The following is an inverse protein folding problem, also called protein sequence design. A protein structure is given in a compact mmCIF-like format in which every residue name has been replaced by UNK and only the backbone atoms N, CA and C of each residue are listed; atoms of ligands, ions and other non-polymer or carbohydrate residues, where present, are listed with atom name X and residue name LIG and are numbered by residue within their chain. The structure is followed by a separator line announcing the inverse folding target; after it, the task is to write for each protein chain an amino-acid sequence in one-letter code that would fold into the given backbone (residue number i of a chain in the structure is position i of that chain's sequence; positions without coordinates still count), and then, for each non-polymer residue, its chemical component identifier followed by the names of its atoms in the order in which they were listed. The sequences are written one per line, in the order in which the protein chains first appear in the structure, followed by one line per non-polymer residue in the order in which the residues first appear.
data_IF_278167316675
#
_entry.id   IF_278167316675
#
_cell.length_a   1.000
_cell.length_b   1.000
_cell.length_c   1.000
_cell.angle_alpha   90.00
_cell.angle_beta   90.00
_cell.angle_gamma   90.00
#
_symmetry.space_group_name_H-M   'P 1'
#
loop_
_entity.id
_entity.type
_entity.pdbx_description
1 polymer ?
#
# COMPACT_ATOMS: atom_id res chain seq x y z
N UNK A 1 34.82 -9.11 -11.45
CA UNK A 1 34.94 -7.80 -10.43
C UNK A 1 33.12 -7.79 -10.21
N UNK A 2 32.98 -8.07 -9.00
CA UNK A 2 31.94 -7.59 -8.56
C UNK A 2 31.60 -6.25 -8.74
N UNK A 3 30.34 -5.66 -9.15
CA UNK A 3 29.43 -3.91 -9.71
C UNK A 3 29.50 -3.77 -8.24
N UNK A 4 30.97 -2.23 -8.33
CA UNK A 4 30.73 -1.93 -7.14
C UNK A 4 29.26 -0.84 -6.79
N UNK A 5 28.49 -1.54 -6.92
CA UNK A 5 27.14 -0.23 -6.47
C UNK A 5 26.15 -1.87 -6.56
N UNK A 6 25.23 -2.16 -5.57
CA UNK A 6 24.40 -2.81 -5.41
C UNK A 6 23.36 -3.13 -6.47
N UNK A 7 22.36 -3.62 -7.03
CA UNK A 7 21.74 -3.94 -8.25
C UNK A 7 20.74 -2.53 -7.98
N UNK A 8 20.13 -2.04 -8.70
CA UNK A 8 19.07 -0.90 -8.68
C UNK A 8 17.92 -1.26 -9.76
N UNK A 9 16.76 -0.91 -9.48
CA UNK A 9 15.58 -1.45 -10.01
C UNK A 9 14.81 0.17 -9.99
N UNK A 10 14.49 1.03 -11.47
CA UNK A 10 13.93 2.23 -11.08
C UNK A 10 12.53 2.00 -12.31
N UNK A 11 11.45 2.05 -11.80
CA UNK A 11 10.30 2.38 -13.18
C UNK A 11 9.63 3.62 -13.04
N UNK A 12 9.92 4.01 -14.65
CA UNK A 12 9.19 5.35 -14.66
C UNK A 12 7.97 5.41 -15.95
N UNK A 13 7.77 4.38 -16.05
CA UNK A 13 6.33 4.27 -17.06
C UNK A 13 5.34 3.05 -16.34
N UNK A 14 4.67 2.51 -16.91
CA UNK A 14 4.04 1.80 -16.42
C UNK A 14 4.49 0.73 -16.20
N UNK A 15 4.11 -0.07 -14.78
CA UNK A 15 4.86 -1.51 -14.69
C UNK A 15 4.48 -2.60 -15.85
N UNK A 16 5.46 -3.66 -15.88
CA UNK A 16 5.03 -4.87 -16.55
C UNK A 16 4.50 -6.66 -15.70
N UNK A 17 4.08 -7.54 -16.53
CA UNK A 17 3.77 -8.90 -14.87
C UNK A 17 5.87 -8.80 -15.06
N UNK A 18 6.43 -8.82 -16.03
CA UNK A 18 7.57 -8.99 -15.66
C UNK A 18 8.67 -8.10 -14.81
N UNK A 19 8.20 -6.68 -14.73
CA UNK A 19 8.81 -6.35 -13.95
C UNK A 19 8.37 -6.51 -12.76
N UNK A 20 7.17 -6.96 -12.10
CA UNK A 20 6.75 -7.30 -10.91
C UNK A 20 7.46 -8.68 -10.43
N UNK A 21 7.41 -9.62 -11.29
CA UNK A 21 7.86 -10.45 -10.92
C UNK A 21 9.77 -10.84 -10.57
N UNK A 22 10.21 -9.72 -11.56
CA UNK A 22 11.43 -9.30 -11.34
C UNK A 22 11.64 -9.09 -9.93
N UNK A 23 10.91 -7.87 -9.27
CA UNK A 23 10.80 -7.50 -8.05
C UNK A 23 10.96 -8.13 -7.02
N UNK A 24 9.67 -9.01 -7.58
CA UNK A 24 9.42 -10.14 -6.37
C UNK A 24 11.22 -11.03 -6.15
N UNK A 25 11.26 -10.89 -7.02
CA UNK A 25 12.45 -12.23 -7.30
C UNK A 25 13.91 -11.33 -6.60
N UNK A 26 14.11 -9.97 -7.14
CA UNK A 26 15.10 -9.15 -6.66
C UNK A 26 15.51 -9.68 -4.90
N UNK A 27 16.90 -9.36 -4.50
CA UNK A 27 17.36 -9.26 -3.23
C UNK A 27 17.17 -8.76 -2.39
N UNK A 28 17.01 -8.68 -1.09
CA UNK A 28 16.53 -7.78 -0.21
C UNK A 28 17.59 -6.96 -0.27
N UNK A 29 18.61 -6.50 -0.65
CA UNK A 29 19.79 -5.46 -0.65
C UNK A 29 19.60 -4.92 -1.93
N UNK A 30 18.45 -5.39 -2.85
CA UNK A 30 18.19 -4.51 -4.20
C UNK A 30 17.61 -3.47 -4.03
N UNK A 31 18.93 -1.78 -4.48
CA UNK A 31 18.27 -0.55 -4.36
C UNK A 31 16.96 -0.31 -5.11
N UNK A 32 15.93 0.09 -4.55
CA UNK A 32 14.57 0.91 -5.27
C UNK A 32 14.24 1.84 -5.26
N UNK A 33 13.96 2.42 -6.84
CA UNK A 33 13.25 3.86 -6.71
C UNK A 33 12.12 3.72 -6.90
N UNK A 34 11.35 4.58 -5.62
CA UNK A 34 9.89 4.86 -5.31
C UNK A 34 9.75 6.64 -5.02
N UNK A 35 8.39 6.80 -5.66
CA UNK A 35 8.04 8.22 -5.31
C UNK A 35 6.68 8.04 -4.59
N UNK A 36 6.94 9.34 -3.72
CA UNK A 36 6.00 9.96 -2.35
C UNK A 36 5.81 11.28 -2.93
N UNK A 37 4.67 11.29 -3.03
CA UNK A 37 3.81 13.12 -2.88
C UNK A 37 3.98 13.26 -1.34
N UNK A 38 4.78 14.36 -0.93
CA UNK A 38 4.66 14.98 0.23
C UNK A 38 4.27 16.68 0.38
N UNK A 39 3.60 17.12 1.38
CA UNK A 39 3.39 18.54 1.61
C UNK A 39 4.67 19.19 1.61
N UNK A 40 4.64 20.68 1.92
CA UNK A 40 5.84 21.41 2.38
C UNK A 40 6.47 21.21 3.61
N UNK A 41 4.84 21.12 4.86
CA UNK A 41 5.50 20.87 6.10
C UNK A 41 5.94 19.59 6.40
N UNK A 42 5.94 18.60 5.68
CA UNK A 42 6.51 17.53 5.99
C UNK A 42 8.34 17.02 4.96
N UNK A 43 8.49 18.52 4.47
CA UNK A 43 9.49 18.84 3.37
C UNK A 43 10.24 19.37 4.57
N UNK A 44 10.14 20.59 4.87
CA UNK A 44 10.65 21.14 6.35
C UNK A 44 10.90 20.16 7.19
N UNK A 45 10.32 19.26 7.90
CA UNK A 45 10.85 18.10 8.42
C UNK A 45 11.75 17.40 8.33
N UNK A 46 12.11 16.74 7.24
CA UNK A 46 12.84 16.21 6.88
C UNK A 46 13.95 17.03 6.28
N UNK A 47 13.94 18.38 5.98
CA UNK A 47 14.85 18.86 6.29
C UNK A 47 15.60 19.77 7.21
N UNK A 48 15.19 19.49 8.26
CA UNK A 48 15.41 20.09 9.53
C UNK A 48 15.81 19.26 10.68
N UNK A 49 15.07 17.59 10.80
CA UNK A 49 15.30 16.43 11.43
C UNK A 49 16.21 15.62 10.76
N UNK A 50 16.67 15.83 9.13
CA UNK A 50 17.15 14.77 8.38
C UNK A 50 16.47 13.41 8.21
N UNK A 51 15.25 12.77 9.12
CA UNK A 51 14.32 11.65 8.95
C UNK A 51 13.35 12.45 8.60
N UNK A 52 12.15 11.72 8.09
CA UNK A 52 10.92 11.48 7.57
C UNK A 52 9.91 10.49 8.45
N UNK A 53 8.81 10.24 8.53
CA UNK A 53 8.08 9.48 8.46
C UNK A 53 6.21 9.75 9.27
N UNK A 54 6.05 8.63 9.19
CA UNK A 54 4.00 9.07 8.71
C UNK A 54 4.02 10.22 10.34
N UNK A 55 2.85 11.53 9.97
CA UNK A 55 2.63 11.99 10.92
C UNK A 55 0.99 11.22 11.35
N UNK A 56 0.99 10.98 12.92
CA UNK A 56 -0.56 10.80 12.74
C UNK A 56 -1.69 11.96 13.34
N UNK A 57 -1.50 12.88 13.18
CA UNK A 57 -1.77 14.53 13.00
C UNK A 57 -2.37 14.15 11.63
N UNK A 58 -1.87 13.50 10.42
CA UNK A 58 -2.33 13.73 9.08
C UNK A 58 -3.21 12.53 8.51
N UNK A 59 -2.57 11.35 9.16
CA UNK A 59 -3.20 9.75 8.94
C UNK A 59 -4.34 9.69 9.78
N UNK A 60 -4.73 10.70 11.02
CA UNK A 60 -5.91 10.45 11.59
C UNK A 60 -7.05 11.52 12.27
N UNK A 61 -6.45 12.40 11.00
CA UNK A 61 -7.84 13.57 11.29
C UNK A 61 -9.00 13.63 11.48
N UNK A 62 -9.41 12.74 11.00
CA UNK A 62 -11.22 12.60 11.56
C UNK A 62 -11.52 11.44 12.10
N UNK A 63 -12.14 12.00 13.30
CA UNK A 63 -12.43 10.96 14.79
C UNK A 63 -13.86 10.23 14.52
N UNK A 64 -14.55 10.74 12.66
CA UNK A 64 -15.72 9.82 12.33
C UNK A 64 -14.96 8.56 11.34
N UNK A 65 -14.01 8.48 11.27
CA UNK A 65 -13.86 7.36 10.45
C UNK A 65 -12.47 6.53 10.96
N UNK A 66 -13.08 5.94 12.64
CA UNK A 66 -11.71 5.36 13.47
C UNK A 66 -11.33 3.78 12.23
N UNK A 67 -12.11 3.33 11.10
CA UNK A 67 -11.72 2.64 10.29
C UNK A 67 -10.12 2.76 9.66
N UNK A 68 -9.85 3.71 9.55
CA UNK A 68 -8.50 4.38 8.85
C UNK A 68 -7.53 3.94 10.33
N UNK A 69 -7.90 4.30 11.18
CA UNK A 69 -6.94 3.60 11.78
C UNK A 69 -6.95 2.59 12.33
N UNK A 70 -7.60 1.33 11.93
CA UNK A 70 -8.03 0.16 12.21
C UNK A 70 -6.74 -0.15 10.78
N UNK A 71 -7.25 0.02 9.78
CA UNK A 71 -6.06 -0.11 8.59
C UNK A 71 -4.85 0.26 8.84
N UNK A 72 -4.27 1.13 9.35
CA UNK A 72 -3.07 1.64 9.39
C UNK A 72 -2.72 1.02 11.00
N UNK A 73 -3.13 0.58 11.78
CA UNK A 73 -2.60 -0.42 12.70
C UNK A 73 -2.67 -1.60 12.00
N UNK A 74 -3.44 -2.36 11.21
CA UNK A 74 -3.19 -3.51 10.66
C UNK A 74 -2.01 -3.70 10.07
N UNK A 75 -1.73 -2.29 9.26
CA UNK A 75 -0.49 -1.88 8.26
C UNK A 75 1.28 -2.39 8.74
N UNK A 76 0.87 -1.61 9.90
CA UNK A 76 1.87 -1.36 10.91
C UNK A 76 2.82 -2.87 11.91
N UNK A 77 0.99 -3.70 12.14
CA UNK A 77 1.55 -5.26 12.13
C UNK A 77 2.02 -6.01 11.30
N UNK A 78 1.68 -5.77 10.22
CA UNK A 78 2.49 -6.36 8.33
C UNK A 78 3.70 -5.43 8.25
N UNK A 79 4.23 -4.68 8.61
CA UNK A 79 5.50 -4.22 8.21
C UNK A 79 6.39 -4.63 9.77
N UNK A 80 5.76 -4.57 11.07
CA UNK A 80 6.85 -5.31 11.76
C UNK A 80 6.97 -7.07 11.43
N UNK A 81 5.97 -7.67 10.87
CA UNK A 81 6.51 -9.19 10.85
C UNK A 81 6.93 -9.21 9.78
N UNK A 82 7.49 -8.28 8.63
CA UNK A 82 8.29 -8.26 7.68
C UNK A 82 9.43 -7.23 7.36
N UNK A 83 9.46 -6.43 7.79
CA UNK A 83 10.62 -5.60 8.20
C UNK A 83 11.35 -5.57 8.85
N UNK A 84 12.70 -6.20 9.16
CA UNK A 84 13.51 -5.90 10.40
C UNK A 84 13.67 -4.66 10.75
N UNK A 85 14.03 -4.67 12.38
CA UNK A 85 14.27 -3.70 13.17
C UNK A 85 12.92 -2.82 12.96
N UNK A 86 11.81 -2.86 12.47
CA UNK A 86 10.68 -1.87 12.65
C UNK A 86 10.53 -1.16 14.00
N UNK A 87 10.46 -0.14 13.93
CA UNK A 87 10.07 0.73 15.30
C UNK A 87 8.71 0.96 15.32
N UNK A 88 7.40 0.95 14.91
CA UNK A 88 6.35 0.94 14.65
C UNK A 88 6.37 2.47 14.38
N UNK A 89 6.89 3.03 13.54
CA UNK A 89 6.16 4.29 12.59
C UNK A 89 5.42 4.55 11.88
N UNK A 90 4.67 5.38 11.47
CA UNK A 90 3.24 5.74 10.92
C UNK A 90 4.02 5.38 9.50
N UNK A 91 3.56 4.73 8.39
CA UNK A 91 4.70 4.41 7.23
C UNK A 91 4.15 5.62 6.07
N UNK A 92 5.31 5.92 5.24
CA UNK A 92 4.79 6.81 4.11
C UNK A 92 4.77 5.99 3.14
N UNK A 93 3.67 6.31 2.37
CA UNK A 93 3.32 5.58 1.15
C UNK A 93 4.05 6.50 0.08
N UNK A 94 4.83 5.73 -0.75
CA UNK A 94 5.11 6.45 -2.23
C UNK A 94 4.56 4.65 -3.24
N UNK A 95 4.76 5.06 -4.56
CA UNK A 95 4.35 4.16 -5.72
C UNK A 95 5.72 3.57 -5.92
N UNK A 96 5.75 2.86 -6.92
CA UNK A 96 7.08 1.93 -7.64
C UNK A 96 6.87 2.84 -9.27
N UNK A 97 5.62 3.55 -9.40
CA UNK A 97 5.60 4.50 -11.33
C UNK A 97 5.55 5.93 -10.46
N UNK A 98 5.99 7.04 -11.04
CA UNK A 98 5.65 8.46 -10.69
C UNK A 98 4.66 8.54 -11.54
N UNK A 99 3.39 8.98 -9.95
CA UNK A 99 2.66 10.21 -10.64
C UNK A 99 2.94 10.96 -11.45
N UNK A 100 1.98 11.59 -12.10
CA UNK A 100 1.82 12.71 -13.39
C UNK A 100 1.33 13.82 -12.85
N UNK A 101 0.53 13.94 -11.58
CA UNK A 101 -0.46 14.88 -10.74
C UNK A 101 -0.76 14.48 -9.27
N UNK A 102 -1.20 15.53 -9.10
CA UNK A 102 -1.67 15.34 -7.21
C UNK A 102 -2.93 16.29 -7.46
N UNK A 103 -3.92 15.65 -6.43
CA UNK A 103 -4.81 16.21 -6.00
C UNK A 103 -4.87 17.36 -4.73
N UNK A 104 -4.27 17.28 -4.74
CA UNK A 104 -3.68 18.36 -3.47
C UNK A 104 -2.82 19.57 -4.08
N UNK A 105 -2.56 20.98 -3.51
CA UNK A 105 -1.89 22.06 -4.22
C UNK A 105 -0.59 21.94 -3.42
N UNK A 106 0.81 22.16 -3.73
CA UNK A 106 1.86 22.14 -3.30
C UNK A 106 2.28 21.18 -2.46
N UNK A 107 1.66 19.86 -3.68
CA UNK A 107 2.72 18.56 -3.14
C UNK A 107 4.00 18.69 -3.85
N UNK A 108 5.03 18.12 -3.40
CA UNK A 108 6.19 17.88 -3.68
C UNK A 108 6.46 15.92 -4.20
N UNK A 109 6.81 15.75 -5.15
CA UNK A 109 7.18 14.65 -5.31
C UNK A 109 9.00 14.27 -5.34
N UNK A 110 9.37 13.18 -4.35
CA UNK A 110 10.03 13.04 -3.81
C UNK A 110 10.53 11.74 -4.53
N UNK A 111 11.81 11.63 -5.17
CA UNK A 111 12.36 10.43 -6.05
C UNK A 111 13.23 10.00 -4.69
N UNK A 112 12.96 8.94 -4.28
CA UNK A 112 13.58 8.13 -3.00
C UNK A 112 13.95 7.07 -3.58
N UNK A 113 15.10 6.93 -3.13
CA UNK A 113 16.14 5.08 -3.26
C UNK A 113 16.84 4.87 -1.86
N UNK A 114 16.00 3.66 -1.84
CA UNK A 114 16.62 2.60 -0.58
C UNK A 114 15.90 0.65 -1.24
N UNK A 115 16.53 0.22 0.32
CA UNK A 115 16.91 -1.02 -0.11
C UNK A 115 15.47 -1.92 -0.05
N UNK A 116 15.41 -3.10 -0.65
CA UNK A 116 13.99 -3.43 -0.86
C UNK A 116 13.29 -3.89 0.30
N UNK A 117 14.64 -4.60 1.20
CA UNK A 117 14.14 -4.86 2.58
C UNK A 117 13.66 -3.77 3.70
N UNK A 118 13.83 -2.13 3.20
CA UNK A 118 13.64 -1.23 4.05
C UNK A 118 11.98 -0.97 3.68
N UNK A 119 11.19 -1.51 2.42
CA UNK A 119 9.81 -1.51 2.32
C UNK A 119 8.53 -2.78 2.44
N UNK A 120 7.49 -2.52 2.24
CA UNK A 120 6.52 -3.34 2.37
C UNK A 120 6.09 -3.24 1.05
N UNK A 121 6.09 -3.96 -0.26
CA UNK A 121 5.37 -3.49 -1.27
C UNK A 121 4.00 -4.22 -1.30
N UNK A 122 3.15 -3.97 -1.88
CA UNK A 122 1.52 -4.43 -2.64
C UNK A 122 0.88 -3.74 -3.14
N UNK A 123 0.30 -4.52 -4.14
CA UNK A 123 -0.88 -3.98 -5.19
C UNK A 123 -1.35 -2.83 -4.54
N UNK A 124 -1.56 -2.11 -5.21
CA UNK A 124 -2.83 -0.58 -5.02
C UNK A 124 -3.95 -1.19 -4.62
N UNK A 125 -4.62 -1.79 -5.67
CA UNK A 125 -5.59 -2.00 -5.88
C UNK A 125 -6.57 -2.30 -4.56
N UNK A 126 -5.96 -3.03 -3.96
CA UNK A 126 -6.51 -3.64 -2.89
C UNK A 126 -6.57 -3.12 -1.61
N UNK A 127 -5.47 -2.74 -1.66
CA UNK A 127 -5.41 -1.61 -0.64
C UNK A 127 -6.62 -0.59 -0.27
N UNK A 128 -6.97 -0.04 -1.77
CA UNK A 128 -7.84 1.25 -1.68
C UNK A 128 -9.29 0.43 -1.45
N UNK A 129 -9.10 -0.78 -1.80
CA UNK A 129 -11.00 -1.73 -1.32
C UNK A 129 -10.74 -2.05 -0.03
N UNK A 130 -9.51 -2.63 0.45
CA UNK A 130 -9.48 -2.36 2.15
C UNK A 130 -9.96 -1.39 2.84
N UNK A 131 -9.96 -0.25 2.65
CA UNK A 131 -10.01 0.74 2.88
C UNK A 131 -11.52 0.79 3.57
N UNK A 132 -12.44 0.28 2.52
CA UNK A 132 -14.17 0.18 3.04
C UNK A 132 -14.11 -1.08 3.47
N UNK A 133 -13.41 -2.26 3.21
CA UNK A 133 -13.27 -3.43 4.08
C UNK A 133 -12.94 -3.53 5.29
N UNK A 134 -12.35 -2.35 5.87
CA UNK A 134 -12.39 -2.09 7.52
C UNK A 134 -13.35 -1.63 7.88
N UNK A 135 -14.07 -1.05 7.30
CA UNK A 135 -15.53 0.05 7.46
C UNK A 135 -16.30 -1.23 7.62
N UNK A 136 -16.03 -1.96 6.98
CA UNK A 136 -17.25 -3.48 7.22
C UNK A 136 -17.26 -4.04 8.46
N UNK A 137 -15.85 -4.21 9.13
CA UNK A 137 -15.39 -4.67 10.48
C UNK A 137 -15.97 -3.77 11.45
N UNK A 138 -16.35 -2.74 11.25
CA UNK A 138 -16.95 -1.89 11.95
C UNK A 138 -19.17 -1.68 11.87
N UNK A 139 -19.45 -2.81 10.93
CA UNK A 139 -21.23 -2.55 10.84
C UNK A 139 -21.39 -1.27 9.67
N UNK A 140 -20.14 -1.00 8.65
CA UNK A 140 -20.57 -0.37 7.11
C UNK A 140 -20.85 -1.29 6.24
N UNK A 141 -22.35 -1.27 5.71
CA UNK A 141 -22.80 -2.32 5.00
C UNK A 141 -22.66 -1.81 3.14
N UNK A 142 -22.10 -0.73 3.21
CA UNK A 142 -22.50 -0.04 1.54
C UNK A 142 -21.12 -0.57 1.00
N UNK A 143 -19.99 -1.35 2.00
CA UNK A 143 -18.81 -1.71 0.99
C UNK A 143 -19.15 -2.83 0.88
N UNK A 144 -19.77 -3.52 0.81
CA UNK A 144 -19.98 -5.10 0.59
C UNK A 144 -19.54 -6.01 -0.40
N UNK A 145 -20.91 -5.71 -1.45
CA UNK A 145 -20.56 -5.62 -2.66
C UNK A 145 -19.33 -5.38 -3.47
N UNK A 146 -18.41 -4.31 -3.05
CA UNK A 146 -17.38 -3.85 -3.53
C UNK A 146 -16.35 -4.98 -3.26
N UNK A 147 -16.15 -5.33 -2.48
CA UNK A 147 -14.93 -5.95 -1.28
C UNK A 147 -15.67 -7.84 -1.78
N UNK A 148 -16.62 -8.09 -1.81
CA UNK A 148 -17.42 -9.26 -2.98
C UNK A 148 -16.45 -9.50 -3.95
N UNK A 149 -16.58 -8.17 -4.86
CA UNK A 149 -16.28 -8.15 -6.70
C UNK A 149 -14.85 -8.04 -6.47
N UNK A 150 -14.12 -7.65 -5.89
CA UNK A 150 -12.52 -7.16 -6.33
C UNK A 150 -11.76 -7.83 -5.35
N UNK A 151 -11.76 -7.94 -3.83
CA UNK A 151 -10.63 -8.38 -3.26
C UNK A 151 -11.14 -10.29 -2.94
N UNK A 152 -12.32 -10.67 -2.97
CA UNK A 152 -12.71 -11.86 -3.01
C UNK A 152 -12.17 -13.01 -3.82
N UNK A 153 -12.02 -12.71 -5.13
CA UNK A 153 -11.63 -13.83 -5.78
C UNK A 153 -10.22 -14.31 -5.66
N UNK A 154 -9.11 -13.33 -4.48
CA UNK A 154 -7.80 -13.68 -3.72
C UNK A 154 -8.27 -14.12 -2.48
N UNK A 155 -9.04 -14.11 -2.10
CA UNK A 155 -9.53 -14.31 -0.22
C UNK A 155 -9.32 -15.80 0.17
N UNK A 156 -8.59 -15.86 1.56
CA UNK A 156 -8.50 -16.70 1.65
C UNK A 156 -9.86 -17.83 1.96
N UNK A 157 -10.34 -17.66 2.05
CA UNK A 157 -11.80 -18.23 1.69
C UNK A 157 -12.45 -18.10 0.57
N UNK A 158 -13.27 -19.18 0.48
CA UNK A 158 -13.69 -20.08 -1.17
C UNK A 158 -14.73 -19.17 -1.36
N UNK A 159 -14.73 -18.78 -2.10
CA UNK A 159 -15.70 -17.92 -3.05
C UNK A 159 -17.30 -18.09 -2.62
N UNK A 160 -17.29 -19.48 -3.30
CA UNK A 160 -19.09 -20.13 -2.90
C UNK A 160 -19.37 -20.16 -2.02
N UNK A 161 -18.65 -20.06 -0.96
CA UNK A 161 -18.91 -20.02 0.44
C UNK A 161 -18.71 -18.20 1.01
N UNK A 162 -18.30 -17.60 0.85
CA UNK A 162 -18.00 -15.83 1.13
C UNK A 162 -19.65 -15.76 0.25
N UNK A 163 -19.88 -16.07 -0.97
CA UNK A 163 -21.34 -15.64 -1.69
C UNK A 163 -22.85 -16.03 -0.49
N UNK A 164 -22.69 -17.48 -0.17
CA UNK A 164 -23.60 -17.93 0.36
C UNK A 164 -23.91 -18.09 1.81
N UNK A 165 -22.73 -17.39 2.30
CA UNK A 165 -22.52 -17.56 4.00
C UNK A 165 -22.52 -16.26 4.07
N UNK A 166 -22.02 -14.94 3.30
CA UNK A 166 -21.62 -13.46 3.97
C UNK A 166 -22.77 -12.77 3.32
N UNK A 167 -23.70 -13.04 2.34
CA UNK A 167 -24.88 -12.04 1.51
C UNK A 167 -25.87 -12.87 1.70
N UNK A 168 -26.99 -13.01 2.05
CA UNK A 168 -28.19 -13.42 1.51
C UNK A 168 -29.17 -12.29 1.42
N UNK A 169 -29.11 -12.57 0.36
CA UNK A 169 -30.47 -11.54 -0.46
C UNK A 169 -30.56 -10.44 -0.76
N UNK A 170 -31.43 -9.50 -1.35
CA UNK A 170 -31.29 -8.26 -1.90
C UNK A 170 -30.64 -7.46 -1.17
N UNK A 171 -30.75 -7.73 0.03
CA UNK A 171 -30.02 -6.43 0.99
C UNK A 171 -28.85 -6.77 1.57
N UNK A 172 -28.13 -7.52 1.45
CA UNK A 172 -26.60 -8.29 1.66
C UNK A 172 -26.87 -8.44 3.14
N UNK A 173 -27.39 -9.37 3.83
CA UNK A 173 -27.26 -10.10 5.33
C UNK A 173 -26.39 -10.43 5.47
N UNK A 174 -25.23 -9.73 6.68
CA UNK A 174 -23.97 -10.67 6.67
C UNK A 174 -24.13 -11.51 7.22
N UNK A 175 -23.17 -12.70 7.00
CA UNK A 175 -22.30 -13.80 7.66
C UNK A 175 -22.00 -13.56 8.65
N UNK A 176 -22.62 -14.31 10.19
CA UNK A 176 -22.64 -13.63 11.05
C UNK A 176 -21.10 -14.78 11.72
N UNK A 177 -20.57 -15.89 11.08
CA UNK A 177 -19.59 -16.79 11.54
C UNK A 177 -18.46 -16.25 10.88
N UNK A 178 -18.20 -15.01 10.04
CA UNK A 178 -17.14 -14.82 9.13
C UNK A 178 -16.58 -13.72 10.58
N UNK A 179 -15.57 -14.32 10.69
CA UNK A 179 -14.53 -13.58 12.24
C UNK A 179 -13.59 -12.71 11.54
N UNK A 180 -12.89 -11.87 12.34
CA UNK A 180 -11.81 -11.09 11.77
C UNK A 180 -10.58 -11.80 11.34
N UNK A 181 -10.32 -13.00 11.52
CA UNK A 181 -9.08 -13.63 11.22
C UNK A 181 -9.14 -13.83 10.21
N UNK A 182 -10.42 -14.44 9.41
CA UNK A 182 -10.03 -14.67 8.08
C UNK A 182 -10.20 -13.48 7.44
N UNK A 183 -11.31 -12.88 7.90
CA UNK A 183 -10.74 -11.11 7.02
C UNK A 183 -9.44 -10.77 7.10
N UNK A 184 -8.75 -10.64 7.94
CA UNK A 184 -7.14 -10.03 8.05
C UNK A 184 -6.33 -11.36 7.20
N UNK A 185 -6.76 -12.73 6.98
CA UNK A 185 -5.72 -13.71 6.44
C UNK A 185 -5.84 -13.14 5.22
N UNK A 186 -7.07 -12.86 4.52
CA UNK A 186 -7.43 -13.11 2.69
C UNK A 186 -6.85 -11.62 2.65
N UNK A 187 -6.68 -10.19 3.58
CA UNK A 187 -6.05 -9.11 2.93
C UNK A 187 -4.08 -9.85 2.47
N UNK A 188 -3.66 -10.19 3.54
CA UNK A 188 -2.76 -10.66 3.89
C UNK A 188 -1.85 -10.94 2.19
N UNK A 189 -2.71 -11.49 0.92
CA UNK A 189 -2.95 -11.95 -0.64
C UNK A 189 -2.34 -10.56 -1.05
N UNK A 190 -2.56 -9.35 -0.82
CA UNK A 190 -2.21 -7.86 -1.16
C UNK A 190 -0.48 -8.05 -1.66
N UNK A 191 0.32 -9.02 -0.71
CA UNK A 191 1.87 -8.47 -0.78
C UNK A 191 2.04 -9.88 -1.22
N UNK A 192 1.15 -10.95 -1.88
CA UNK A 192 2.17 -11.79 -2.81
C UNK A 192 1.95 -11.28 -4.43
N UNK A 193 2.80 -11.05 -4.36
CA UNK A 193 3.16 -10.55 -6.07
C UNK A 193 3.52 -11.70 -7.18
N UNK A 194 3.26 -13.15 -6.71
CA UNK A 194 3.13 -14.11 -7.85
C UNK A 194 1.52 -14.34 -8.20
N UNK A 195 0.74 -13.63 -7.25
CA UNK A 195 -0.25 -13.55 -7.63
C UNK A 195 -1.12 -13.15 -9.24
N UNK A 196 -0.42 -12.22 -9.90
CA UNK A 196 0.20 -11.86 -11.35
C UNK A 196 0.05 -12.87 -12.34
N UNK A 197 0.44 -14.33 -11.89
CA UNK A 197 0.12 -15.19 -13.01
C UNK A 197 -0.59 -15.88 -12.98
N UNK A 198 -1.90 -15.42 -12.19
CA UNK A 198 -3.12 -16.17 -12.34
C UNK A 198 -4.04 -15.72 -13.30
N UNK A 199 -4.64 -16.98 -14.26
CA UNK A 199 -5.34 -16.17 -15.08
C UNK A 199 -6.89 -15.07 -14.66
N UNK A 200 -7.18 -15.13 -13.44
CA UNK A 200 -8.26 -14.05 -13.11
C UNK A 200 -7.47 -13.01 -12.35
N UNK A 201 -6.32 -13.03 -12.37
CA UNK A 201 -5.86 -11.47 -11.58
C UNK A 201 -6.69 -10.32 -12.41
N UNK A 202 -7.23 -9.21 -11.20
CA UNK A 202 -7.98 -8.38 -11.75
C UNK A 202 -7.36 -7.33 -10.94
N UNK A 203 -6.59 -7.14 -9.66
CA UNK A 203 -5.89 -6.00 -9.45
C UNK A 203 -4.54 -5.06 -9.73
N UNK A 204 -4.97 -5.55 -11.18
CA UNK A 204 -3.69 -4.11 -12.17
C UNK A 204 -2.63 -4.47 -12.03
N UNK A 205 -1.52 -3.77 -12.77
CA UNK A 205 -0.04 -3.63 -12.43
C UNK A 205 0.48 -2.54 -11.59
N UNK A 206 -0.18 -2.02 -10.89
CA UNK A 206 -0.08 -0.92 -9.96
C UNK A 206 0.49 -1.22 -8.52
N UNK A 207 1.64 -0.98 -8.41
CA UNK A 207 2.69 -1.63 -7.17
C UNK A 207 2.67 0.00 -6.15
N UNK A 208 2.19 0.17 -4.68
CA UNK A 208 2.59 0.79 -3.75
C UNK A 208 3.75 0.14 -2.66
N UNK A 209 4.63 0.90 -1.93
CA UNK A 209 5.41 0.53 -0.47
C UNK A 209 4.65 1.09 0.27
N UNK A 210 5.16 0.98 1.51
CA UNK A 210 4.87 1.64 2.56
C UNK A 210 6.66 1.28 2.92
N UNK A 211 6.59 3.12 3.57
CA UNK A 211 8.23 2.96 4.13
C UNK A 211 8.25 3.39 5.49
N UNK A 212 8.84 2.57 6.61
CA UNK A 212 8.61 3.29 7.62
C UNK A 212 9.35 4.59 8.21
N UNK A 213 10.31 4.82 7.46
CA UNK A 213 10.76 6.32 7.35
C UNK A 213 11.81 6.43 6.24
N UNK A 214 12.48 7.78 5.55
CA UNK A 214 12.94 8.33 5.06
C UNK A 214 13.79 9.05 5.36
N UNK A 215 15.06 9.02 4.85
CA UNK A 215 16.40 9.88 5.53
C UNK A 215 16.70 10.72 4.48
N UNK A 216 17.33 11.65 4.87
CA UNK A 216 17.74 13.19 3.89
C UNK A 216 18.20 12.09 2.44
N UNK A 217 19.41 11.19 2.82
CA UNK A 217 20.15 10.88 2.42
C UNK A 217 19.50 9.50 1.02
N UNK A 218 18.21 9.29 1.44
CA UNK A 218 17.73 8.75 0.74
C UNK A 218 16.94 9.14 -0.88
N UNK A 219 16.43 10.64 -0.73
CA UNK A 219 15.92 11.80 -1.54
C UNK A 219 17.14 11.83 -2.62
N UNK A 220 16.67 11.14 -3.96
CA UNK A 220 17.74 11.71 -5.04
C UNK A 220 17.51 13.07 -5.96
N UNK A 221 16.11 13.17 -5.82
CA UNK A 221 15.20 14.15 -6.65
C UNK A 221 14.13 15.00 -5.64
N UNK A 222 14.05 16.29 -5.88
CA UNK A 222 12.35 16.68 -5.03
C UNK A 222 11.97 17.48 -6.55
N UNK A 223 10.49 17.67 -6.33
CA UNK A 223 10.16 18.33 -7.90
C UNK A 223 8.77 18.59 -7.40
N UNK A 224 8.11 19.59 -7.75
CA UNK A 224 6.83 19.92 -7.41
C UNK A 224 6.02 19.00 -8.65
N UNK A 225 4.65 18.89 -7.57
CA UNK A 225 3.26 18.57 -8.90
C UNK A 225 2.40 19.55 -9.05
N UNK A 226 1.93 19.50 -10.40
CA UNK A 226 0.77 19.94 -10.72
C UNK A 226 -0.34 19.44 -10.09
N UNK A 227 -1.25 20.64 -9.68
CA UNK A 227 -2.28 20.39 -9.55
C UNK A 227 -3.18 19.52 -10.91
N UNK A 228 -4.09 18.25 -10.27
CA UNK A 228 -4.79 17.66 -11.44
C UNK A 228 -5.84 18.77 -12.04
N UNK A 229 -5.74 19.49 -13.41
CA UNK A 229 -6.78 20.13 -13.81
C UNK A 229 -8.56 19.29 -13.65
N UNK A 230 -9.22 20.24 -12.85
CA UNK A 230 -11.02 19.38 -12.97
C UNK A 230 -11.15 19.57 -14.15
#
# INVERSE_FOLDING_TARGET
MATKYPPRLEYQKKMTAEDILGLHAASDDTSVVVWSMQQPGALDRLMQEGKLSGDPRFAFVDETHNWKRFGYVWMQEQMARRITGYKQELPIWALLVPPSFSDRENDTLLRIEIPKSRMLISFYLPWTELEPAFAYLWNMQEWRDHWVTIIHPYAAVDATDLQKNVFVGPHGQRRTEWNEVECRASWERMFDLTLINREDFRWGLTLQTMIPYVLSDDVKDMRPLSKRAN
#
